data_IF_825240738261
#
_entry.id   IF_825240738261
#
_cell.length_a   1.000
_cell.length_b   1.000
_cell.length_c   1.000
_cell.angle_alpha   90.00
_cell.angle_beta   90.00
_cell.angle_gamma   90.00
#
_symmetry.space_group_name_H-M   'P 1'
#
loop_
_entity.id
_entity.type
_entity.pdbx_description
1 polymer ?
#
# COMPACT_ATOMS: atom_id res chain seq x y z
N UNK A 1 -10.07 6.09 -7.58
CA UNK A 1 -8.20 6.85 -7.81
C UNK A 1 -9.04 7.81 -8.64
N UNK A 2 -8.58 9.32 -8.42
CA UNK A 2 -8.39 10.36 -9.06
C UNK A 2 -8.01 10.15 -10.43
N UNK A 3 -7.19 9.93 -10.53
CA UNK A 3 -6.23 10.34 -12.00
C UNK A 3 -6.80 9.26 -13.19
N UNK A 4 -7.56 7.93 -12.86
CA UNK A 4 -8.20 6.74 -13.76
C UNK A 4 -9.57 7.64 -14.05
N UNK A 5 -10.15 8.07 -13.21
CA UNK A 5 -11.39 9.01 -13.26
C UNK A 5 -10.92 9.90 -14.12
N UNK A 6 -10.17 10.58 -13.90
CA UNK A 6 -9.70 12.05 -14.71
C UNK A 6 -9.42 11.80 -16.18
N UNK A 7 -8.89 10.30 -16.89
CA UNK A 7 -8.57 9.35 -17.69
C UNK A 7 -9.64 9.22 -18.39
N UNK A 8 -11.03 8.47 -17.54
CA UNK A 8 -12.41 7.96 -18.29
C UNK A 8 -13.07 9.40 -18.50
N UNK A 9 -13.42 10.36 -17.83
CA UNK A 9 -14.34 11.35 -17.66
C UNK A 9 -13.62 12.23 -18.63
N UNK A 10 -12.56 12.83 -19.01
CA UNK A 10 -12.39 13.59 -20.08
C UNK A 10 -13.02 13.21 -21.62
N UNK A 11 -12.75 12.70 -22.14
CA UNK A 11 -13.06 11.69 -23.15
C UNK A 11 -14.90 12.05 -23.20
N UNK A 12 -15.56 12.06 -22.00
CA UNK A 12 -17.13 11.45 -22.42
C UNK A 12 -17.25 12.87 -21.68
N UNK A 13 -16.41 13.56 -21.21
CA UNK A 13 -16.74 15.68 -21.38
C UNK A 13 -17.07 16.05 -22.64
N UNK A 14 -15.67 15.80 -23.48
CA UNK A 14 -15.75 16.38 -25.16
C UNK A 14 -17.16 15.59 -25.54
N UNK A 15 -17.94 14.51 -25.26
CA UNK A 15 -19.16 14.24 -25.87
C UNK A 15 -20.31 15.04 -25.62
N UNK A 16 -20.11 15.85 -24.38
CA UNK A 16 -21.62 16.97 -24.03
C UNK A 16 -21.67 18.08 -24.91
N UNK A 17 -22.54 17.58 -24.98
CA UNK A 17 -23.27 19.61 -26.40
C UNK A 17 -23.09 20.37 -25.46
N UNK A 18 -22.71 20.75 -24.27
CA UNK A 18 -22.64 21.66 -22.89
C UNK A 18 -20.78 21.81 -22.92
N UNK A 19 -20.29 20.77 -22.74
CA UNK A 19 -18.81 21.17 -23.03
C UNK A 19 -18.06 22.73 -23.22
N UNK A 20 -17.30 22.61 -22.43
CA UNK A 20 -16.52 24.38 -22.29
C UNK A 20 -15.47 23.87 -23.23
N UNK A 21 -14.86 24.50 -24.16
CA UNK A 21 -13.90 23.67 -25.10
C UNK A 21 -12.54 24.22 -24.08
N UNK A 22 -12.58 25.63 -23.67
CA UNK A 22 -10.84 26.03 -22.90
C UNK A 22 -10.81 24.60 -21.76
N UNK A 23 -11.90 24.26 -20.85
CA UNK A 23 -11.90 23.54 -19.80
C UNK A 23 -11.22 22.18 -20.60
N UNK A 24 -11.89 21.80 -21.61
CA UNK A 24 -11.78 20.60 -22.15
C UNK A 24 -10.17 20.64 -22.40
N UNK A 25 -9.80 21.65 -23.33
CA UNK A 25 -8.10 21.95 -23.60
C UNK A 25 -6.99 21.92 -22.77
N UNK A 26 -7.15 22.34 -21.47
CA UNK A 26 -6.94 22.82 -20.29
C UNK A 26 -6.66 21.47 -19.36
N UNK A 27 -8.37 20.60 -19.47
CA UNK A 27 -7.74 19.16 -18.84
C UNK A 27 -6.86 17.76 -19.64
N UNK A 28 -6.81 18.33 -20.82
CA UNK A 28 -5.93 17.44 -21.81
C UNK A 28 -4.85 17.56 -21.01
N UNK A 29 -4.54 19.39 -21.14
CA UNK A 29 -2.63 19.57 -21.52
C UNK A 29 -2.13 19.59 -19.80
N UNK A 30 -3.12 19.35 -18.92
CA UNK A 30 -2.83 19.09 -17.72
C UNK A 30 -2.75 17.68 -17.20
N UNK A 31 -3.64 16.84 -17.79
CA UNK A 31 -3.27 15.82 -17.77
C UNK A 31 -2.13 14.83 -18.61
N UNK A 32 -1.73 15.11 -19.54
CA UNK A 32 -0.58 15.04 -20.11
C UNK A 32 0.68 15.70 -19.64
N UNK A 33 0.94 16.69 -19.27
CA UNK A 33 1.78 17.22 -18.46
C UNK A 33 2.18 16.30 -16.92
N UNK A 34 1.06 15.98 -16.68
CA UNK A 34 1.08 15.54 -15.15
C UNK A 34 1.47 13.83 -15.18
N UNK A 35 1.11 13.19 -16.51
CA UNK A 35 1.73 11.64 -17.49
C UNK A 35 3.24 12.16 -16.98
N UNK A 36 3.80 12.74 -18.24
CA UNK A 36 5.31 13.41 -18.09
C UNK A 36 5.77 13.55 -16.96
N UNK A 37 5.18 14.25 -15.66
CA UNK A 37 6.50 13.94 -14.28
C UNK A 37 5.75 12.71 -13.95
N UNK A 38 5.13 11.45 -13.94
CA UNK A 38 5.02 10.43 -13.51
C UNK A 38 5.83 9.38 -14.53
N UNK A 39 6.14 9.92 -15.89
CA UNK A 39 6.82 9.18 -16.57
C UNK A 39 8.64 9.07 -15.92
N UNK A 40 8.69 10.83 -15.54
CA UNK A 40 10.64 10.92 -14.84
C UNK A 40 10.01 10.28 -13.55
N UNK A 41 9.10 10.19 -12.82
CA UNK A 41 9.26 9.72 -11.19
C UNK A 41 9.34 8.07 -11.68
N UNK A 42 8.63 7.19 -12.58
CA UNK A 42 8.79 5.99 -12.88
C UNK A 42 10.50 6.10 -13.30
N UNK A 43 11.35 6.78 -14.15
CA UNK A 43 12.36 6.26 -14.62
C UNK A 43 13.36 6.11 -13.23
N UNK A 44 13.16 7.34 -12.65
CA UNK A 44 14.39 7.13 -11.43
C UNK A 44 13.80 5.80 -10.34
N UNK A 45 12.71 5.79 -10.09
CA UNK A 45 12.45 4.38 -9.26
C UNK A 45 13.00 3.00 -10.20
N UNK A 46 12.94 3.10 -11.45
CA UNK A 46 13.24 2.41 -12.12
C UNK A 46 14.66 1.93 -12.38
N UNK A 47 15.24 3.11 -12.46
CA UNK A 47 16.96 3.11 -12.36
C UNK A 47 17.23 2.32 -10.40
N UNK A 48 16.79 2.88 -10.06
CA UNK A 48 16.76 2.53 -8.35
C UNK A 48 17.08 1.32 -7.64
N UNK A 49 15.49 0.56 -8.46
CA UNK A 49 15.15 -0.77 -8.42
C UNK A 49 15.89 -1.67 -9.54
N UNK A 50 16.69 -1.14 -10.05
CA UNK A 50 18.04 -1.90 -10.97
C UNK A 50 19.14 -1.97 -10.26
N UNK A 51 19.61 -0.84 -9.50
CA UNK A 51 20.62 -0.54 -8.78
C UNK A 51 20.64 -1.11 -7.61
N UNK A 52 19.47 -1.44 -7.28
CA UNK A 52 19.41 -2.21 -5.56
C UNK A 52 19.81 -3.75 -5.95
N UNK A 53 19.97 -4.43 -7.27
CA UNK A 53 19.84 -5.75 -8.12
C UNK A 53 18.94 -6.76 -7.07
N UNK A 54 18.17 -6.49 -6.59
CA UNK A 54 17.11 -7.74 -5.99
C UNK A 54 16.66 -8.73 -7.02
N UNK A 55 16.38 -8.03 -7.52
CA UNK A 55 15.29 -9.34 -8.73
C UNK A 55 16.57 -10.22 -9.58
N UNK A 56 17.51 -9.62 -9.48
CA UNK A 56 18.79 -10.74 -9.86
C UNK A 56 19.52 -11.43 -8.77
N UNK A 57 19.10 -10.86 -7.88
CA UNK A 57 20.02 -11.92 -6.40
C UNK A 57 18.36 -13.03 -5.63
N UNK A 58 17.21 -12.32 -6.07
CA UNK A 58 15.81 -12.64 -5.45
C UNK A 58 14.89 -13.06 -6.76
N UNK A 59 15.79 -13.86 -7.51
CA UNK A 59 14.46 -14.58 -8.51
C UNK A 59 13.45 -15.26 -8.22
N UNK A 60 13.15 -15.30 -6.70
CA UNK A 60 11.45 -15.59 -6.57
C UNK A 60 11.02 -14.71 -6.33
N UNK A 61 11.58 -13.30 -6.15
CA UNK A 61 10.51 -12.13 -5.51
C UNK A 61 9.79 -11.65 -6.93
N UNK A 62 8.70 -11.02 -7.14
CA UNK A 62 7.73 -10.14 -7.82
C UNK A 62 8.64 -9.12 -8.44
N UNK A 63 8.71 -9.28 -9.38
CA UNK A 63 9.26 -7.94 -10.10
C UNK A 63 8.43 -6.87 -10.57
N UNK A 64 7.65 -6.34 -9.47
CA UNK A 64 6.91 -4.97 -9.90
C UNK A 64 6.52 -3.54 -9.61
N UNK A 65 8.06 -3.03 -9.82
CA UNK A 65 7.89 -1.58 -9.50
C UNK A 65 7.27 -0.28 -10.22
N UNK A 66 6.44 -1.02 -11.73
CA UNK A 66 5.17 -0.22 -12.11
C UNK A 66 4.10 -0.17 -11.03
N UNK A 67 3.58 -1.59 -10.69
CA UNK A 67 2.89 -1.40 -10.01
C UNK A 67 2.85 -0.91 -8.29
N UNK A 68 3.88 -1.19 -7.29
CA UNK A 68 4.34 0.22 -6.61
C UNK A 68 3.71 1.28 -6.59
N UNK A 69 4.59 1.85 -8.04
CA UNK A 69 4.44 2.99 -8.25
C UNK A 69 2.87 3.37 -8.50
N UNK A 70 2.10 3.01 -9.01
CA UNK A 70 0.36 3.16 -9.36
C UNK A 70 0.15 3.24 -7.96
N UNK A 71 0.20 2.56 -6.89
CA UNK A 71 0.01 2.30 -5.44
C UNK A 71 0.30 3.86 -5.23
N UNK A 72 1.49 4.77 -5.20
CA UNK A 72 2.09 5.93 -4.72
C UNK A 72 0.82 7.07 -5.56
N UNK A 73 0.85 6.85 -6.96
CA UNK A 73 -0.01 7.81 -7.78
C UNK A 73 -1.22 7.75 -7.33
N UNK A 74 -1.82 6.49 -6.33
CA UNK A 74 -3.02 6.70 -6.21
C UNK A 74 -3.50 7.17 -4.87
N UNK A 75 -2.69 7.31 -3.96
CA UNK A 75 -2.23 7.67 -2.64
C UNK A 75 -2.36 9.43 -2.99
N UNK A 76 -1.67 9.89 -3.63
CA UNK A 76 -0.38 11.08 -3.88
C UNK A 76 -1.46 11.32 -5.14
N UNK A 77 -2.66 11.78 -5.78
CA UNK A 77 -2.67 12.31 -7.59
C UNK A 77 -2.40 13.48 -7.61
N UNK A 78 -1.57 14.26 -6.61
CA UNK A 78 -1.56 15.86 -7.22
C UNK A 78 0.29 15.90 -7.11
N UNK A 79 0.68 16.64 -8.27
CA UNK A 79 2.01 17.01 -9.05
C UNK A 79 3.03 17.13 -7.97
N UNK A 80 2.43 17.89 -6.62
CA UNK A 80 3.17 18.62 -5.25
C UNK A 80 3.87 17.72 -5.28
N UNK A 81 3.15 16.46 -4.68
CA UNK A 81 3.81 15.19 -4.00
C UNK A 81 4.61 14.34 -4.36
N UNK A 82 5.58 14.70 -5.89
CA UNK A 82 6.85 14.17 -6.98
C UNK A 82 7.52 12.98 -5.80
N UNK A 83 8.21 14.05 -4.76
CA UNK A 83 9.15 13.27 -3.46
C UNK A 83 8.67 12.23 -2.94
N UNK A 84 7.32 12.74 -3.00
CA UNK A 84 6.57 11.79 -1.92
C UNK A 84 6.37 10.24 -2.47
N UNK A 85 5.61 10.42 -3.59
CA UNK A 85 5.40 9.42 -3.99
C UNK A 85 6.68 8.49 -4.76
N UNK A 86 7.90 8.81 -5.24
CA UNK A 86 9.06 8.23 -5.48
C UNK A 86 9.42 7.44 -4.27
N UNK A 87 9.84 8.00 -3.08
CA UNK A 87 9.65 7.60 -1.51
C UNK A 87 8.98 6.34 -0.90
N UNK A 88 7.31 6.43 -1.00
CA UNK A 88 6.82 5.44 -1.06
C UNK A 88 6.55 4.44 -2.01
N UNK A 89 7.01 4.93 -3.33
CA UNK A 89 7.31 3.35 -4.15
C UNK A 89 7.91 2.54 -4.27
N UNK A 90 9.33 3.19 -3.62
CA UNK A 90 10.40 2.39 -3.74
C UNK A 90 10.12 1.62 -2.04
N UNK A 91 8.94 2.19 -0.87
CA UNK A 91 9.05 1.78 0.45
C UNK A 91 8.22 0.51 0.19
N UNK A 92 6.95 0.38 -1.00
CA UNK A 92 6.59 -0.92 -1.56
C UNK A 92 7.14 -1.72 -2.02
N UNK A 93 7.85 -1.39 -3.14
CA UNK A 93 8.36 -2.44 -3.48
C UNK A 93 9.42 -3.69 -2.18
N UNK A 94 10.39 -2.72 -1.71
CA UNK A 94 11.01 -3.35 -0.59
C UNK A 94 9.71 -4.70 0.23
N UNK A 95 8.84 -3.86 0.29
CA UNK A 95 7.60 -4.47 1.35
C UNK A 95 7.07 -5.49 0.30
N UNK A 96 6.74 -5.15 -0.91
CA UNK A 96 7.03 -6.47 -1.37
C UNK A 96 7.33 -8.06 -1.79
N UNK A 97 8.69 -7.48 -1.56
CA UNK A 97 10.36 -8.63 -1.76
C UNK A 97 10.00 -9.27 -0.11
N UNK A 98 9.92 -8.25 0.60
CA UNK A 98 9.96 -9.18 2.01
C UNK A 98 8.60 -9.72 2.20
N UNK A 99 7.55 -9.79 1.78
CA UNK A 99 6.20 -10.22 2.02
C UNK A 99 6.13 -11.79 0.98
N UNK A 100 6.92 -11.79 -0.26
CA UNK A 100 7.28 -12.70 -0.86
C UNK A 100 8.30 -13.98 -0.25
N UNK A 101 9.30 -12.85 0.72
CA UNK A 101 9.79 -13.55 1.66
C UNK A 101 9.37 -14.65 2.77
N UNK A 102 8.39 -14.26 3.35
CA UNK A 102 7.32 -14.63 3.99
C UNK A 102 6.86 -15.56 3.50
N UNK A 103 5.50 -15.19 2.35
CA UNK A 103 4.85 -16.44 1.61
C UNK A 103 5.21 -17.18 0.81
N UNK A 104 6.56 -17.15 0.03
CA UNK A 104 6.83 -17.98 -0.75
C UNK A 104 8.24 -18.61 -0.67
N UNK A 105 8.94 -18.08 0.34
CA UNK A 105 10.76 -18.83 0.03
C UNK A 105 10.86 -18.82 1.03
N UNK A 106 11.05 -18.09 2.23
CA UNK A 106 11.73 -18.51 3.53
C UNK A 106 11.56 -19.69 4.56
N UNK A 107 12.68 -20.61 5.18
CA UNK A 107 12.28 -21.12 6.02
C UNK A 107 11.93 -20.52 7.27
N UNK A 108 11.05 -21.04 8.01
CA UNK A 108 10.11 -20.77 9.59
C UNK A 108 12.09 -20.42 10.25
N UNK A 109 12.97 -21.05 10.40
CA UNK A 109 13.68 -21.04 11.16
C UNK A 109 14.58 -19.62 10.45
N UNK A 110 14.51 -19.40 9.43
CA UNK A 110 15.13 -17.71 8.69
C UNK A 110 14.46 -16.91 9.02
N UNK A 111 12.93 -17.12 8.75
CA UNK A 111 11.83 -16.04 8.99
C UNK A 111 12.26 -15.35 10.29
N UNK A 112 12.69 -16.51 11.45
CA UNK A 112 12.98 -16.00 13.14
C UNK A 112 14.25 -15.04 13.11
N UNK A 113 15.02 -15.22 12.22
CA UNK A 113 16.19 -14.68 12.12
C UNK A 113 16.28 -13.28 11.50
N UNK A 114 15.27 -13.31 10.44
CA UNK A 114 15.60 -12.38 9.72
C UNK A 114 14.11 -11.49 10.62
N UNK A 115 13.50 -11.61 11.46
CA UNK A 115 12.38 -10.91 12.29
C UNK A 115 12.97 -10.33 13.27
N UNK A 116 14.01 -11.04 14.13
CA UNK A 116 14.96 -10.53 14.84
C UNK A 116 15.86 -9.47 14.66
N UNK A 117 16.92 -10.14 13.83
CA UNK A 117 17.26 -8.87 13.04
C UNK A 117 16.78 -7.64 12.76
N UNK A 118 15.59 -7.18 12.25
CA UNK A 118 14.42 -5.80 11.84
C UNK A 118 14.18 -5.37 12.97
N UNK A 119 13.97 -6.61 14.13
CA UNK A 119 13.97 -6.35 15.66
C UNK A 119 14.96 -4.62 15.82
N UNK A 120 16.11 -5.70 15.77
CA UNK A 120 17.12 -4.98 16.54
C UNK A 120 17.65 -3.94 15.73
N UNK A 121 17.48 -3.65 14.36
CA UNK A 121 17.58 -2.62 13.25
C UNK A 121 19.08 -2.05 13.41
N UNK A 122 20.18 -3.09 13.13
CA UNK A 122 21.74 -2.68 13.50
C UNK A 122 22.17 -3.77 12.41
N UNK A 123 23.33 -3.10 11.60
CA UNK A 123 23.87 -3.98 10.55
C UNK A 123 24.65 -4.99 11.10
N UNK A 124 24.91 -5.16 12.59
CA UNK A 124 25.48 -6.93 13.10
C UNK A 124 24.65 -7.46 12.86
N UNK A 125 23.03 -7.48 13.29
CA UNK A 125 22.49 -8.66 13.04
C UNK A 125 22.04 -8.76 11.99
N UNK A 126 22.38 -8.21 10.60
CA UNK A 126 21.92 -8.61 9.23
C UNK A 126 23.15 -9.96 9.30
N UNK A 127 24.54 -9.97 10.03
CA UNK A 127 25.81 -10.91 9.95
C UNK A 127 25.14 -12.49 9.97
N UNK A 128 24.07 -12.25 10.78
CA UNK A 128 23.83 -14.06 10.76
C UNK A 128 22.52 -14.48 9.85
N UNK A 129 21.86 -13.48 8.88
CA UNK A 129 20.68 -14.00 8.26
C UNK A 129 21.64 -14.58 6.80
N UNK A 130 20.84 -15.41 6.00
CA UNK A 130 21.27 -15.87 5.03
C UNK A 130 21.70 -14.69 3.97
N UNK A 131 22.19 -15.26 2.70
CA UNK A 131 22.88 -13.87 1.65
C UNK A 131 21.82 -13.34 1.01
N UNK A 132 20.69 -14.25 0.87
CA UNK A 132 19.49 -13.26 0.06
C UNK A 132 18.64 -12.09 1.05
N UNK A 133 18.55 -12.40 2.46
CA UNK A 133 17.86 -11.53 3.52
C UNK A 133 18.81 -10.51 3.64
N UNK A 134 20.17 -10.56 3.97
CA UNK A 134 21.10 -9.65 3.70
C UNK A 134 20.93 -8.54 2.98
N UNK A 135 20.99 -9.00 1.54
CA UNK A 135 20.45 -7.69 0.75
C UNK A 135 19.08 -7.16 0.28
N UNK A 136 18.28 -7.71 1.24
CA UNK A 136 16.46 -7.20 1.18
C UNK A 136 16.80 -6.79 2.54
N UNK A 137 17.47 -6.70 3.56
CA UNK A 137 17.37 -6.08 4.91
C UNK A 137 18.28 -4.50 4.63
N UNK A 138 19.39 -4.64 3.88
CA UNK A 138 20.59 -3.54 3.32
C UNK A 138 19.56 -2.62 2.66
N UNK A 139 18.63 -2.85 2.24
CA UNK A 139 17.81 -2.74 0.85
C UNK A 139 16.97 -1.76 1.88
N UNK A 140 16.49 -2.28 2.91
CA UNK A 140 15.36 -1.87 3.87
C UNK A 140 15.80 -0.64 4.58
N UNK A 141 17.31 -0.99 5.30
CA UNK A 141 18.05 -0.18 6.32
C UNK A 141 18.32 0.97 5.38
N UNK A 142 19.02 0.76 3.95
CA UNK A 142 19.57 1.90 3.60
C UNK A 142 18.02 3.16 3.07
N UNK A 143 16.96 2.57 2.66
CA UNK A 143 16.08 3.54 1.88
C UNK A 143 14.77 3.76 3.25
N UNK A 144 14.81 3.07 4.54
CA UNK A 144 14.65 3.91 5.21
C UNK A 144 15.34 5.44 6.15
N UNK A 145 16.69 5.07 6.04
CA UNK A 145 17.68 6.11 6.29
C UNK A 145 17.67 7.05 5.30
N UNK A 146 17.38 6.91 3.87
CA UNK A 146 17.16 7.89 3.09
C UNK A 146 15.71 8.70 3.27
N UNK A 147 14.77 8.27 3.78
CA UNK A 147 14.15 8.95 4.06
C UNK A 147 13.71 9.63 5.37
N UNK A 148 14.19 9.01 6.44
CA UNK A 148 14.94 9.73 7.44
C UNK A 148 15.70 10.97 7.52
N UNK A 149 16.54 10.82 6.76
CA UNK A 149 17.57 12.37 6.16
C UNK A 149 16.88 12.97 5.43
N UNK A 150 16.06 12.40 4.30
CA UNK A 150 15.08 13.59 3.73
C UNK A 150 13.95 14.47 4.45
N UNK A 151 14.01 13.70 5.48
CA UNK A 151 12.43 14.73 6.25
C UNK A 151 13.04 14.95 7.45
N UNK A 152 14.45 14.98 7.95
CA UNK A 152 15.39 15.89 8.99
C UNK A 152 15.59 16.76 8.30
N UNK A 153 16.18 16.98 6.81
CA UNK A 153 16.38 17.91 6.21
C UNK A 153 15.17 18.65 5.59
N UNK A 154 14.18 19.06 4.97
CA UNK A 154 13.45 19.36 4.48
C UNK A 154 12.39 20.25 5.99
N UNK A 155 12.09 19.24 6.79
CA UNK A 155 10.95 19.45 8.00
C UNK A 155 11.65 19.34 9.18
N UNK A 156 13.12 19.25 9.41
CA UNK A 156 13.58 19.02 10.70
C UNK A 156 13.03 18.12 12.01
N UNK A 157 12.83 16.92 11.50
CA UNK A 157 12.13 15.84 12.19
C UNK A 157 12.93 14.77 12.36
N UNK A 158 13.06 14.18 13.14
CA UNK A 158 14.12 12.95 13.54
C UNK A 158 13.32 11.54 13.49
N UNK A 159 12.46 11.15 12.20
CA UNK A 159 11.50 10.36 12.46
C UNK A 159 11.86 8.94 12.41
N UNK A 160 13.16 8.47 12.16
CA UNK A 160 13.94 6.92 12.42
C UNK A 160 12.90 5.75 13.25
N UNK A 161 12.05 6.55 14.64
CA UNK A 161 11.73 5.41 15.42
C UNK A 161 10.27 5.15 15.08
N UNK A 162 9.55 6.25 14.20
CA UNK A 162 8.01 5.81 14.08
C UNK A 162 8.10 4.89 12.69
N UNK A 163 9.32 5.07 11.93
CA UNK A 163 9.31 4.35 10.76
C UNK A 163 9.69 2.59 10.81
N UNK A 164 10.75 2.90 11.41
CA UNK A 164 11.42 1.49 12.25
C UNK A 164 9.94 0.78 13.06
N UNK A 165 9.18 1.68 13.70
CA UNK A 165 8.32 1.06 14.45
C UNK A 165 7.37 0.01 13.36
N UNK A 166 6.90 0.42 12.44
CA UNK A 166 5.79 0.46 11.61
C UNK A 166 6.40 -0.96 10.79
N UNK A 167 7.76 -0.83 10.49
CA UNK A 167 8.59 -2.50 9.85
C UNK A 167 8.60 -3.23 10.54
N UNK A 168 8.91 -3.72 12.50
CA UNK A 168 8.71 -4.08 13.28
C UNK A 168 7.17 -4.68 13.49
N UNK A 169 6.41 -4.05 13.52
CA UNK A 169 4.95 -4.36 13.58
C UNK A 169 4.63 -5.24 12.36
N UNK A 170 4.99 -4.59 11.06
CA UNK A 170 4.56 -5.40 10.02
C UNK A 170 5.24 -6.88 9.96
N UNK A 171 6.63 -7.20 9.91
CA UNK A 171 7.50 -8.19 10.60
C UNK A 171 7.00 -8.77 11.66
N UNK A 172 6.27 -8.73 12.62
CA UNK A 172 5.76 -9.04 13.79
C UNK A 172 4.40 -9.70 13.27
N UNK A 173 3.42 -9.20 12.10
CA UNK A 173 2.49 -9.41 11.88
C UNK A 173 2.43 -10.35 10.72
N UNK A 174 3.57 -10.48 9.77
CA UNK A 174 3.64 -11.54 9.08
C UNK A 174 4.37 -12.94 9.53
N UNK A 175 5.14 -13.16 10.71
CA UNK A 175 5.08 -14.09 11.94
C UNK A 175 4.07 -14.53 11.84
N UNK A 176 2.72 -13.88 12.65
CA UNK A 176 1.85 -14.58 13.41
C UNK A 176 1.49 -14.99 11.90
N UNK A 177 0.80 -14.72 10.79
CA UNK A 177 0.65 -15.36 9.57
C UNK A 177 1.40 -16.76 9.11
N UNK A 178 2.68 -16.53 9.37
CA UNK A 178 3.09 -17.71 8.89
C UNK A 178 3.41 -18.87 10.04
N UNK A 179 3.09 -18.67 11.39
CA UNK A 179 2.10 -19.30 12.12
C UNK A 179 0.78 -20.04 12.09
N UNK A 180 0.12 -19.23 11.49
CA UNK A 180 -1.67 -19.26 11.54
C UNK A 180 -1.17 -20.89 10.48
N UNK A 181 -0.76 -20.37 9.37
CA UNK A 181 -0.44 -21.08 8.18
C UNK A 181 0.16 -22.65 8.42
N UNK A 182 1.42 -22.41 9.10
CA UNK A 182 1.77 -23.66 9.58
C UNK A 182 1.76 -24.44 10.38
N UNK A 183 0.60 -23.82 11.22
CA UNK A 183 0.08 -24.14 12.76
C UNK A 183 -0.84 -25.31 12.32
N UNK A 184 -1.63 -25.01 11.43
CA UNK A 184 -3.46 -25.28 10.83
C UNK A 184 -4.42 -24.73 11.81
N UNK A 185 -4.38 -23.88 12.59
CA UNK A 185 -5.53 -23.10 13.30
C UNK A 185 -5.70 -22.03 12.66
N UNK A 186 -6.85 -21.98 12.40
CA UNK A 186 -7.51 -20.54 11.50
C UNK A 186 -7.01 -19.93 12.96
N UNK A 187 -7.13 -17.97 12.55
CA UNK A 187 -7.65 -17.30 13.64
C UNK A 187 -9.06 -16.82 13.28
N UNK A 188 -9.44 -15.99 14.36
CA UNK A 188 -10.93 -15.35 14.45
C UNK A 188 -10.74 -13.59 13.47
N UNK A 189 -11.69 -14.02 12.53
CA UNK A 189 -11.66 -12.98 11.74
C UNK A 189 -11.49 -11.48 12.33
N UNK A 190 -11.75 -11.08 13.01
CA UNK A 190 -11.04 -9.78 13.34
C UNK A 190 -9.72 -9.80 13.94
N UNK A 191 -9.56 -10.95 14.30
CA UNK A 191 -7.81 -10.85 15.04
C UNK A 191 -7.03 -10.54 13.35
N UNK A 192 -7.34 -11.35 12.58
CA UNK A 192 -7.03 -11.90 11.46
C UNK A 192 -7.08 -10.00 10.53
N UNK A 193 -7.98 -9.68 10.63
CA UNK A 193 -8.16 -8.36 9.95
C UNK A 193 -7.42 -7.29 10.89
N UNK A 194 -7.34 -7.47 11.81
CA UNK A 194 -6.28 -6.24 12.73
C UNK A 194 -4.63 -6.89 12.33
N UNK A 195 -4.61 -8.01 11.94
CA UNK A 195 -3.54 -8.08 11.51
C UNK A 195 -3.08 -8.00 10.42
N UNK A 196 -3.68 -8.18 9.80
CA UNK A 196 -3.91 -7.54 8.30
C UNK A 196 -3.88 -6.37 7.77
N UNK A 197 -4.32 -5.41 8.56
CA UNK A 197 -3.96 -4.16 8.12
C UNK A 197 -2.74 -3.74 8.57
N UNK A 198 -1.75 -4.70 9.28
CA UNK A 198 -0.47 -4.28 9.58
C UNK A 198 0.44 -4.72 8.19
N UNK A 199 0.08 -6.21 7.71
CA UNK A 199 0.75 -6.61 6.97
C UNK A 199 0.41 -6.17 5.77
N UNK A 200 -0.80 -5.68 5.18
CA UNK A 200 -0.72 -4.94 4.05
C UNK A 200 -0.39 -3.93 4.00
N UNK A 201 0.75 -3.39 5.27
CA UNK A 201 1.23 -2.46 4.43
C UNK A 201 0.76 -0.80 4.85
N UNK A 202 -0.81 -0.63 5.51
CA UNK A 202 -1.38 0.46 5.72
C UNK A 202 -0.49 1.04 6.94
N UNK A 203 -0.34 0.85 7.90
CA UNK A 203 0.38 1.54 8.82
C UNK A 203 1.39 2.40 8.56
N UNK A 204 2.57 1.20 7.55
CA UNK A 204 3.84 1.69 7.22
C UNK A 204 3.12 2.95 6.13
N UNK A 205 2.78 3.07 4.97
CA UNK A 205 2.23 3.54 4.41
C UNK A 205 1.88 5.08 4.66
N UNK A 206 0.97 5.29 5.86
CA UNK A 206 0.32 6.25 6.28
C UNK A 206 1.58 7.31 7.51
N UNK A 207 2.10 6.52 7.83
CA UNK A 207 3.07 6.98 8.97
C UNK A 207 4.41 7.70 7.68
N UNK A 208 4.60 6.83 6.59
CA UNK A 208 5.81 7.33 6.09
C UNK A 208 5.48 8.48 5.48
N UNK A 209 4.41 8.68 4.85
CA UNK A 209 3.47 9.88 4.22
C UNK A 209 2.98 10.83 5.29
N UNK A 210 2.53 10.73 6.29
CA UNK A 210 2.64 11.61 7.37
C UNK A 210 3.86 12.63 7.54
N UNK A 211 5.17 11.87 7.42
CA UNK A 211 6.21 12.45 7.72
C UNK A 211 7.08 13.01 6.47
N UNK A 212 6.90 12.54 5.25
CA UNK A 212 7.39 12.82 4.01
C UNK A 212 6.39 14.17 3.47
N UNK A 213 4.99 14.17 4.08
CA UNK A 213 4.23 15.69 3.44
C UNK A 213 4.64 16.55 4.40
N UNK A 214 4.62 16.38 5.60
CA UNK A 214 5.41 17.41 6.53
C UNK A 214 3.82 18.39 6.74
N UNK A 215 3.09 18.44 5.51
CA UNK A 215 1.64 19.20 6.15
C UNK A 215 1.23 19.31 8.09
N UNK A 216 1.08 19.91 8.43
CA UNK A 216 0.36 19.96 9.71
C UNK A 216 1.38 18.76 11.00
N UNK A 217 2.40 18.80 11.40
CA UNK A 217 3.03 17.69 11.62
C UNK A 217 3.45 18.39 13.08
N UNK A 218 2.96 18.38 14.32
CA UNK A 218 3.31 18.50 15.53
C UNK A 218 3.81 17.25 16.35
N UNK A 219 4.29 17.80 17.59
CA UNK A 219 4.90 16.35 18.28
C UNK A 219 3.51 15.58 19.09
N UNK A 220 2.40 16.25 18.93
CA UNK A 220 1.14 15.31 20.08
C UNK A 220 0.95 14.99 18.89
N UNK A 221 0.89 15.12 17.17
CA UNK A 221 -0.16 14.20 16.49
C UNK A 221 0.92 13.00 15.83
N UNK A 222 2.29 13.47 15.86
CA UNK A 222 3.07 12.35 15.77
C UNK A 222 3.11 11.21 16.98
N UNK A 223 3.41 11.27 18.16
CA UNK A 223 2.81 10.87 18.96
C UNK A 223 1.86 9.91 18.97
N UNK A 224 0.64 10.05 18.18
CA UNK A 224 -0.20 8.60 17.90
C UNK A 224 0.01 8.18 16.85
N UNK A 225 1.59 8.14 16.06
CA UNK A 225 2.06 7.02 14.76
C UNK A 225 2.36 5.89 15.77
N UNK A 226 1.82 5.43 16.79
CA UNK A 226 2.39 4.22 17.44
C UNK A 226 0.99 3.52 17.85
N UNK A 227 1.53 2.08 17.79
CA UNK A 227 -0.06 1.10 18.41
C UNK A 227 -0.28 1.80 19.84
N UNK A 228 -1.72 2.03 19.69
CA UNK A 228 -2.56 1.84 18.94
C UNK A 228 -2.35 2.80 18.06
N UNK A 229 -2.62 2.22 16.77
CA UNK A 229 -2.45 3.98 15.51
C UNK A 229 -4.00 4.38 15.52
N UNK A 230 -3.86 5.74 14.50
CA UNK A 230 -5.40 6.48 14.77
C UNK A 230 -6.26 5.46 13.95
N UNK A 231 -7.77 5.50 13.99
CA UNK A 231 -8.87 5.10 14.01
C UNK A 231 -9.27 5.40 12.36
N UNK A 232 -8.34 6.65 11.75
CA UNK A 232 -8.32 6.79 10.41
C UNK A 232 -7.33 5.82 9.68
N UNK A 233 -6.30 5.90 9.93
CA UNK A 233 -5.24 4.53 9.37
C UNK A 233 -5.63 3.22 9.67
N UNK A 234 -6.47 2.80 10.55
CA UNK A 234 -7.18 1.66 10.73
C UNK A 234 -8.48 1.53 10.08
N UNK A 235 -9.08 2.01 9.71
CA UNK A 235 -10.19 2.06 8.75
C UNK A 235 -9.83 2.06 7.51
N UNK A 236 -8.94 2.77 6.98
CA UNK A 236 -8.32 2.71 5.85
C UNK A 236 -7.89 1.75 5.28
N UNK A 237 -6.56 0.84 6.09
CA UNK A 237 -5.57 -0.29 6.02
C UNK A 237 -7.10 -1.31 6.48
N UNK A 238 -8.35 -1.23 6.83
CA UNK A 238 -9.59 -2.50 6.90
C UNK A 238 -9.68 -2.67 5.52
N UNK A 239 -10.40 -1.58 5.17
CA UNK A 239 -11.02 -0.95 3.65
C UNK A 239 -9.57 -1.85 2.73
N UNK A 240 -8.21 -1.29 2.74
CA UNK A 240 -7.34 -1.75 1.75
C UNK A 240 -7.58 -3.66 1.79
N UNK A 241 -7.25 -3.93 3.57
CA UNK A 241 -7.44 -5.34 3.50
C UNK A 241 -8.85 -6.39 3.23
N UNK A 242 -9.73 -5.81 2.77
CA UNK A 242 -11.04 -6.19 2.65
C UNK A 242 -11.15 -6.71 1.09
N UNK A 243 -10.41 -5.45 0.62
CA UNK A 243 -10.28 -5.22 -1.09
C UNK A 243 -9.27 -6.01 -1.59
N UNK A 244 -8.39 -6.49 -1.03
CA UNK A 244 -6.92 -7.53 -1.37
C UNK A 244 -7.64 -8.47 -1.21
N UNK A 245 -8.17 -9.09 -0.14
CA UNK A 245 -9.08 -10.61 0.27
C UNK A 245 -9.96 -10.53 -0.88
N UNK A 246 -10.72 -10.03 -1.31
CA UNK A 246 -12.10 -10.03 -2.39
C UNK A 246 -11.17 -10.20 -3.57
N UNK A 247 -10.09 -9.67 -4.17
CA UNK A 247 -9.63 -9.71 -5.36
C UNK A 247 -8.46 -11.33 -5.45
N UNK A 248 -8.28 -11.46 -4.62
CA UNK A 248 -7.22 -12.30 -4.02
C UNK A 248 -7.44 -13.70 -3.62
N UNK A 249 -8.91 -13.71 -3.20
CA UNK A 249 -9.35 -15.25 -2.58
C UNK A 249 -9.39 -16.26 -3.83
N UNK A 250 -9.57 -16.27 -4.89
CA UNK A 250 -9.53 -17.64 -5.79
C UNK A 250 -7.95 -17.79 -5.99
N UNK A 251 -6.43 -17.29 -5.87
CA UNK A 251 -5.58 -17.54 -6.20
C UNK A 251 -4.61 -18.10 -4.78
N UNK A 252 -5.38 -17.67 -3.47
CA UNK A 252 -5.03 -17.90 -2.30
C UNK A 252 -5.53 -18.96 -1.80
N UNK A 253 -7.03 -19.42 -2.71
CA UNK A 253 -7.36 -20.67 -2.27
C UNK A 253 -6.87 -21.62 -3.37
N UNK A 254 -6.32 -21.86 -4.45
CA UNK A 254 -5.43 -22.38 -5.21
C UNK A 254 -4.05 -22.90 -4.75
N UNK A 255 -3.87 -21.77 -4.03
CA UNK A 255 -2.39 -22.00 -3.30
C UNK A 255 -2.14 -22.58 -2.02
N UNK A 256 -3.47 -22.76 -1.45
CA UNK A 256 -3.74 -23.53 -0.47
C UNK A 256 -4.34 -22.70 1.06
N UNK A 257 -3.79 -21.75 0.93
CA UNK A 257 -4.00 -20.88 1.86
C UNK A 257 -5.68 -21.32 2.94
N UNK A 258 -5.39 -21.07 4.10
CA UNK A 258 -6.39 -21.66 4.89
C UNK A 258 -7.17 -20.53 5.36
N UNK A 259 -7.28 -19.21 5.35
CA UNK A 259 -7.47 -18.06 5.69
C UNK A 259 -7.61 -17.12 4.93
N UNK A 260 -8.78 -16.70 4.57
CA UNK A 260 -9.01 -15.19 3.78
C UNK A 260 -9.77 -14.79 4.95
N UNK A 261 -10.05 -13.39 4.72
CA UNK A 261 -11.86 -12.96 5.50
C UNK A 261 -12.59 -13.06 4.97
N UNK A 262 -13.08 -13.72 3.77
CA UNK A 262 -14.13 -14.17 3.50
C UNK A 262 -14.53 -15.68 3.59
N UNK A 263 -13.37 -16.53 3.92
CA UNK A 263 -13.39 -17.83 4.27
C UNK A 263 -13.70 -18.29 5.88
N UNK A 264 -12.79 -17.12 6.47
CA UNK A 264 -12.71 -16.91 8.07
C UNK A 264 -14.73 -16.48 8.73
N UNK A 265 -14.93 -15.37 8.09
CA UNK A 265 -16.35 -14.58 7.99
C UNK A 265 -17.58 -15.44 7.61
N UNK A 266 -17.21 -16.81 6.62
CA UNK A 266 -18.45 -17.61 6.14
C UNK A 266 -18.93 -19.21 7.61
N UNK A 267 -17.43 -19.19 8.07
CA UNK A 267 -17.13 -20.16 9.07
C UNK A 267 -17.73 -19.48 10.31
N UNK A 268 -17.48 -18.30 10.88
CA UNK A 268 -17.91 -17.61 12.12
C UNK A 268 -19.52 -17.85 12.36
N UNK A 269 -19.91 -16.95 10.76
CA UNK A 269 -21.46 -17.19 10.48
C UNK A 269 -22.05 -18.05 9.96
N UNK A 270 -21.49 -19.37 10.28
CA UNK A 270 -22.11 -20.52 9.27
C UNK A 270 -23.08 -20.37 7.80
N UNK A 271 -22.10 -19.51 7.03
CA UNK A 271 -22.52 -18.86 5.71
C UNK A 271 -22.50 -20.29 4.90
N UNK A 272 -23.10 -20.60 4.09
CA UNK A 272 -23.07 -22.08 2.76
C UNK A 272 -22.63 -21.58 1.49
N UNK A 273 -22.79 -20.38 1.41
CA UNK A 273 -22.63 -19.54 -0.30
C UNK A 273 -21.76 -18.56 -0.23
N UNK A 274 -20.49 -18.77 -0.66
CA UNK A 274 -19.26 -17.38 -0.74
C UNK A 274 -19.82 -16.06 -1.10
N UNK A 275 -21.08 -16.22 -2.14
CA UNK A 275 -21.46 -14.71 -2.82
C UNK A 275 -22.23 -14.48 -1.62
N UNK A 276 -22.59 -14.83 -0.29
CA UNK A 276 -23.20 -14.05 0.90
C UNK A 276 -22.10 -13.51 1.88
N UNK A 277 -20.78 -14.61 1.97
CA UNK A 277 -19.76 -14.42 2.16
C UNK A 277 -19.07 -12.49 1.70
N UNK A 278 -18.91 -12.89 0.39
CA UNK A 278 -18.69 -11.79 -0.30
C UNK A 278 -19.47 -10.35 -0.18
N UNK A 279 -20.83 -10.22 0.21
CA UNK A 279 -21.91 -9.14 0.20
C UNK A 279 -21.69 -8.66 1.63
N UNK A 280 -21.61 -9.57 3.26
CA UNK A 280 -20.71 -9.24 3.96
C UNK A 280 -19.54 -8.36 4.35
N UNK A 281 -18.85 -8.90 3.43
CA UNK A 281 -17.47 -8.16 3.29
C UNK A 281 -17.98 -6.63 2.83
N UNK A 282 -18.65 -6.35 1.67
CA UNK A 282 -18.80 -5.55 1.42
C UNK A 282 -19.73 -4.45 2.00
N UNK A 283 -20.57 -4.72 2.48
CA UNK A 283 -20.86 -4.34 3.99
C UNK A 283 -20.25 -3.46 4.62
N UNK A 284 -19.26 -4.39 4.91
CA UNK A 284 -18.41 -4.77 6.37
C UNK A 284 -17.36 -2.57 5.86
N UNK A 285 -17.25 -3.11 4.25
CA UNK A 285 -16.26 -1.99 3.34
C UNK A 285 -17.29 -0.57 3.60
N UNK A 286 -18.62 -0.99 2.78
CA UNK A 286 -19.59 0.43 3.14
C UNK A 286 -19.69 1.26 4.50
N UNK A 287 -19.71 -0.02 5.59
CA UNK A 287 -19.73 1.03 7.12
C UNK A 287 -18.54 1.70 7.46
N UNK A 288 -16.79 0.92 6.48
CA UNK A 288 -15.72 1.63 7.55
C UNK A 288 -15.43 2.87 6.18
N UNK A 289 -16.53 2.97 5.21
CA UNK A 289 -16.28 4.24 4.36
C UNK A 289 -17.10 5.59 5.30
N UNK A 290 -17.82 5.21 6.04
CA UNK A 290 -19.06 5.99 6.76
C UNK A 290 -18.07 6.58 7.83
N UNK A 291 -16.85 5.57 8.49
CA UNK A 291 -16.01 5.86 9.47
C UNK A 291 -14.93 6.83 8.95
N UNK A 292 -14.77 6.71 7.93
CA UNK A 292 -13.67 7.54 7.57
C UNK A 292 -14.10 8.62 6.62
N UNK A 293 -15.24 8.64 6.67
CA UNK A 293 -15.75 10.51 6.03
C UNK A 293 -16.14 10.80 7.11
N UNK A 294 -16.54 10.69 8.07
CA UNK A 294 -16.66 11.51 9.64
C UNK A 294 -15.03 11.93 10.13
N UNK A 295 -14.05 11.43 9.33
CA UNK A 295 -13.18 11.64 10.00
C UNK A 295 -12.77 13.24 9.34
N UNK A 296 -13.53 13.90 8.28
CA UNK A 296 -13.33 14.90 7.55
C UNK A 296 -13.98 16.01 8.13
N UNK A 297 -14.54 15.77 8.98
CA UNK A 297 -15.75 16.68 9.87
C UNK A 297 -15.01 16.53 11.45
N UNK A 298 -13.84 15.82 11.45
CA UNK A 298 -14.02 15.57 13.01
C UNK A 298 -13.25 16.84 13.64
N UNK A 299 -13.16 17.51 14.72
CA UNK A 299 -12.79 18.26 15.01
C UNK A 299 -11.28 18.51 15.61
N UNK A 300 -10.56 17.21 16.22
CA UNK A 300 -9.05 17.06 16.73
C UNK A 300 -8.23 16.30 15.49
N UNK A 301 -9.19 16.06 14.21
CA UNK A 301 -8.53 15.47 13.12
C UNK A 301 -7.33 15.01 13.06
N UNK A 302 -6.43 14.09 11.76
CA UNK A 302 -5.41 14.40 11.46
C UNK A 302 -5.35 15.24 10.74
N UNK A 303 -3.95 15.99 9.77
CA UNK A 303 -4.09 16.60 9.01
C UNK A 303 -4.80 16.67 7.97
N UNK A 304 -5.37 17.50 7.22
CA UNK A 304 -6.28 17.34 6.13
C UNK A 304 -5.38 16.14 4.92
N UNK A 305 -3.96 16.83 4.47
CA UNK A 305 -3.16 15.69 3.55
C UNK A 305 -3.54 14.63 3.78
N UNK A 306 -3.40 14.03 4.97
CA UNK A 306 -3.19 12.94 5.33
C UNK A 306 -4.47 12.10 5.59
N UNK A 307 -5.82 12.89 5.78
CA UNK A 307 -6.87 12.79 5.74
C UNK A 307 -7.36 12.00 4.34
N UNK A 308 -6.95 13.09 3.59
CA UNK A 308 -7.23 12.68 2.06
C UNK A 308 -6.40 11.32 1.41
N UNK A 309 -4.99 10.86 2.04
CA UNK A 309 -3.85 10.18 1.72
C UNK A 309 -5.04 8.90 2.03
N UNK A 310 -5.18 8.93 3.44
CA UNK A 310 -6.31 7.50 3.91
C UNK A 310 -7.90 7.25 3.17
N UNK A 311 -8.48 8.78 2.24
CA UNK A 311 -9.25 8.07 1.70
C UNK A 311 -8.95 8.04 0.20
N UNK A 312 -7.57 8.02 -0.20
CA UNK A 312 -7.21 7.64 -1.23
C UNK A 312 -6.61 6.47 -1.58
N UNK A 313 -5.79 5.67 -0.32
CA UNK A 313 -5.60 4.77 0.14
C UNK A 313 -6.54 3.59 -0.18
N UNK A 314 -8.14 3.98 0.56
CA UNK A 314 -9.13 2.96 0.29
C UNK A 314 -10.13 3.37 -1.17
N UNK A 315 -9.55 4.33 -2.22
CA UNK A 315 -10.14 3.98 -3.72
C UNK A 315 -9.11 3.56 -3.95
N UNK A 316 -7.84 3.37 -3.73
CA UNK A 316 -6.83 2.78 -4.50
C UNK A 316 -6.70 1.40 -4.53
N UNK A 317 -6.76 0.74 -3.04
CA UNK A 317 -7.45 -0.80 -2.76
C UNK A 317 -8.96 -1.05 -3.80
N UNK A 318 -9.53 -0.14 -3.91
CA UNK A 318 -11.10 -0.68 -4.76
C UNK A 318 -10.21 -1.03 -6.16
N UNK A 319 -9.27 0.35 -6.83
CA UNK A 319 -9.22 0.17 -8.07
C UNK A 319 -8.27 -1.21 -8.38
N UNK A 320 -7.44 -1.51 -7.52
CA UNK A 320 -6.03 -2.77 -7.93
C UNK A 320 -7.02 -4.21 -8.02
N UNK A 321 -7.86 -3.98 -6.66
CA UNK A 321 -8.00 -5.33 -6.71
C UNK A 321 -9.94 -5.72 -7.02
N UNK A 322 -10.48 -4.99 -7.55
CA UNK A 322 -11.73 -5.11 -8.07
C UNK A 322 -11.90 -5.14 -9.14
N UNK A 323 -11.52 -6.48 -9.74
CA UNK A 323 -11.41 -7.08 -10.85
C UNK A 323 -12.84 -7.60 -11.27
N UNK A 324 -13.21 -6.62 -11.91
CA UNK A 324 -14.45 -6.32 -13.20
C UNK A 324 -14.27 -6.91 -14.32
N UNK A 325 -14.61 -7.74 -14.67
CA UNK A 325 -14.91 -8.46 -16.00
C UNK A 325 -15.37 -7.27 -16.99
N UNK A 326 -15.99 -6.67 -17.13
CA UNK A 326 -16.41 -5.44 -17.81
C UNK A 326 -16.50 -3.74 -17.60
N UNK A 327 -14.90 -3.81 -17.20
CA UNK A 327 -14.42 -2.51 -16.54
C UNK A 327 -13.28 -1.87 -17.67
N UNK A 328 -13.47 -0.62 -17.99
CA UNK A 328 -12.67 -0.09 -19.26
C UNK A 328 -11.16 -0.48 -19.12
N UNK A 329 -10.85 -0.95 -17.91
CA UNK A 329 -9.60 -1.75 -18.00
C UNK A 329 -9.31 -3.09 -16.87
N UNK A 330 -9.42 -3.91 -17.61
CA UNK A 330 -9.74 -5.35 -17.45
C UNK A 330 -8.69 -6.14 -16.18
N UNK A 331 -7.08 -5.08 -16.05
CA UNK A 331 -6.18 -5.34 -15.02
C UNK A 331 -5.62 -4.21 -14.60
N UNK A 332 -3.86 -4.59 -13.70
CA UNK A 332 -3.37 -3.39 -13.38
C UNK A 332 -2.25 -2.98 -14.39
N UNK A 333 -2.06 -3.80 -15.43
CA UNK A 333 -1.79 -3.62 -16.26
C UNK A 333 -1.84 -2.63 -17.50
N UNK A 334 -3.55 -2.59 -17.69
CA UNK A 334 -4.13 -1.57 -18.10
C UNK A 334 -3.99 -0.13 -17.77
N UNK A 335 -4.15 -0.19 -15.96
CA UNK A 335 -4.14 1.42 -15.75
C UNK A 335 -2.36 1.30 -16.04
N UNK A 336 -1.17 0.75 -15.56
CA UNK A 336 -0.33 1.46 -15.70
C UNK A 336 -0.12 1.76 -17.27
N UNK A 337 -0.39 1.15 -18.02
CA UNK A 337 -0.67 1.53 -19.45
C UNK A 337 -1.30 2.69 -19.62
N UNK A 338 -2.70 2.72 -19.12
CA UNK A 338 -3.62 4.24 -19.50
C UNK A 338 -2.80 5.32 -18.89
N UNK A 339 -2.31 5.39 -17.61
CA UNK A 339 -2.23 6.46 -16.52
C UNK A 339 -0.84 6.66 -17.24
N UNK A 340 0.35 6.21 -17.92
CA UNK A 340 2.13 6.15 -17.59
C UNK A 340 2.23 6.70 -19.23
N UNK A 341 1.51 5.86 -19.78
CA UNK A 341 2.69 5.33 -21.64
C UNK A 341 1.49 5.83 -22.08
N UNK A 342 0.43 6.24 -22.15
CA UNK A 342 -1.29 6.43 -23.40
C UNK A 342 -1.58 8.45 -22.99
N UNK A 343 -0.83 9.06 -23.90
CA UNK A 343 -1.45 10.59 -23.65
C UNK A 343 -3.29 10.73 -23.95
N UNK A 344 -3.85 11.57 -23.66
CA UNK A 344 -4.51 11.73 -23.90
C UNK A 344 -4.55 12.71 -25.15
N UNK A 345 -5.88 12.50 -26.69
CA UNK A 345 -5.52 13.21 -27.80
C UNK A 345 -6.25 14.30 -27.60
#
# INVERSE_FOLDING_TARGET
MGRLEARRYIPQYAELQTHDPQLLELAKLDYNRVQALHQSELAEITRWWKQLGLVEKLSFARDRPLECFLWSVGLLPDPKYSACRIELAKTIAILLVIDDIFDTYGQMDELLLFTHAIQRWDLEAMETLPEYMKICYMALYNTTNEICYKVLKENGWSVLPYLKSTWIDMIGGFMVEAKWFNGGSAPKLEEYIENGVSTAGAYMALVHLFFLIGEGVTDQNAQLLTKPYPKLFSAAGRILRLWDDLGTAKEEQERGDLASSIQLLMRERNLDKEEEGRNCILEEIHELWKDLNGELIAKNGMPLAIINVALNMARASQVVYKHEEDTYFSSVDNYVEALFFTPLI
#
